data_IF_033003798087
#
_entry.id   IF_033003798087
#
_cell.length_a   1.000
_cell.length_b   1.000
_cell.length_c   1.000
_cell.angle_alpha   90.00
_cell.angle_beta   90.00
_cell.angle_gamma   90.00
#
_symmetry.space_group_name_H-M   'P 1'
#
loop_
_entity.id
_entity.type
_entity.pdbx_description
1 polymer ?
#
# COMPACT_ATOMS: atom_id res chain seq x y z
N UNK A 1 -23.21 23.28 22.94
CA UNK A 1 -22.08 23.19 22.80
C UNK A 1 -21.84 22.28 22.22
N UNK A 2 -21.50 22.43 20.72
CA UNK A 2 -20.27 21.71 20.00
C UNK A 2 -19.43 21.06 20.41
N UNK A 3 -18.65 19.85 21.14
CA UNK A 3 -17.80 19.16 21.49
C UNK A 3 -16.85 19.27 19.89
N UNK A 4 -15.68 19.96 19.73
CA UNK A 4 -15.03 20.47 18.68
C UNK A 4 -14.48 18.94 18.50
N UNK A 5 -14.74 17.62 17.64
CA UNK A 5 -14.32 16.44 16.98
C UNK A 5 -12.81 16.59 17.19
N UNK A 6 -12.83 15.94 18.15
CA UNK A 6 -10.95 16.09 18.37
C UNK A 6 -10.13 15.52 17.32
N UNK A 7 -9.24 16.30 16.69
CA UNK A 7 -8.70 16.50 15.46
C UNK A 7 -7.35 15.21 15.41
N UNK A 8 -7.70 14.61 14.58
CA UNK A 8 -6.80 12.94 14.07
C UNK A 8 -5.30 13.58 13.50
N UNK A 9 -4.54 13.23 15.15
CA UNK A 9 -3.05 12.87 14.90
C UNK A 9 -2.49 11.76 14.75
N UNK A 10 -1.21 11.70 14.86
CA UNK A 10 -0.20 10.55 15.20
C UNK A 10 -0.65 9.83 16.48
N UNK A 11 -0.82 11.03 17.72
CA UNK A 11 -0.69 10.45 18.97
C UNK A 11 -2.51 9.72 19.00
N UNK A 12 -3.09 10.88 18.94
CA UNK A 12 -4.74 10.23 19.15
C UNK A 12 -4.99 9.09 18.15
N UNK A 13 -4.16 8.32 16.73
CA UNK A 13 -4.38 6.82 16.10
C UNK A 13 -3.17 6.02 16.85
N UNK A 14 -2.08 6.67 17.36
CA UNK A 14 -1.63 5.64 18.18
C UNK A 14 -2.31 4.97 19.58
N UNK A 15 -3.11 5.84 20.03
CA UNK A 15 -3.97 4.78 21.07
C UNK A 15 -5.04 4.63 20.97
N UNK A 16 -5.78 4.67 19.53
CA UNK A 16 -7.23 4.20 19.13
C UNK A 16 -7.16 2.59 19.27
N UNK A 17 -8.05 1.91 19.87
CA UNK A 17 -8.00 0.29 19.58
C UNK A 17 -8.85 0.03 18.21
N UNK A 18 -8.81 -1.11 17.82
CA UNK A 18 -9.17 -1.61 16.29
C UNK A 18 -10.19 -1.28 16.16
N UNK A 19 -11.47 -1.07 17.16
CA UNK A 19 -12.69 -1.06 17.16
C UNK A 19 -13.09 0.48 16.95
N UNK A 20 -12.34 1.14 18.33
CA UNK A 20 -12.56 2.69 17.70
C UNK A 20 -12.00 3.54 16.60
N UNK A 21 -11.19 2.94 15.57
CA UNK A 21 -10.77 3.22 14.55
C UNK A 21 -12.08 2.76 13.34
N UNK A 22 -12.92 1.86 13.80
CA UNK A 22 -14.22 1.37 13.02
C UNK A 22 -15.32 2.57 13.43
N UNK A 23 -15.27 2.42 14.70
CA UNK A 23 -16.39 3.81 15.10
C UNK A 23 -15.67 5.42 14.45
N UNK A 24 -14.47 5.50 14.63
CA UNK A 24 -14.44 7.50 14.47
C UNK A 24 -14.16 7.82 12.95
N UNK A 25 -13.57 6.47 12.39
CA UNK A 25 -13.27 6.52 10.69
C UNK A 25 -14.18 6.32 9.88
N UNK A 26 -15.67 6.92 9.83
CA UNK A 26 -16.78 6.80 9.46
C UNK A 26 -17.18 7.63 7.94
N UNK A 27 -16.25 8.11 7.89
CA UNK A 27 -15.97 9.03 5.98
C UNK A 27 -14.63 8.83 5.48
N UNK A 28 -15.32 8.86 3.58
CA UNK A 28 -14.10 8.77 3.25
C UNK A 28 -12.91 9.93 3.09
N UNK A 29 -12.87 10.89 3.95
CA UNK A 29 -12.15 12.00 3.92
C UNK A 29 -11.69 11.61 5.08
N UNK A 30 -12.28 11.09 6.17
CA UNK A 30 -11.35 11.04 7.36
C UNK A 30 -10.62 9.31 6.71
N UNK A 31 -10.89 8.32 6.12
CA UNK A 31 -10.17 7.73 5.30
C UNK A 31 -8.54 7.70 4.65
N UNK A 32 -9.09 8.83 3.77
CA UNK A 32 -8.05 9.32 2.77
C UNK A 32 -7.19 10.41 4.03
N UNK A 33 -7.80 11.12 4.58
CA UNK A 33 -6.64 11.51 5.81
C UNK A 33 -5.93 11.34 6.26
N UNK A 34 -6.26 10.23 7.13
CA UNK A 34 -5.48 9.69 8.00
C UNK A 34 -4.71 8.70 7.09
N UNK A 35 -4.51 8.08 6.12
CA UNK A 35 -3.85 7.44 5.20
C UNK A 35 -2.96 7.91 4.54
N UNK A 36 -3.37 9.32 3.64
CA UNK A 36 -1.98 9.84 2.85
C UNK A 36 -1.67 10.80 3.73
N UNK A 37 -1.76 11.62 4.95
CA UNK A 37 -1.15 12.49 5.92
C UNK A 37 -0.67 11.64 6.70
N UNK A 38 -1.68 10.84 7.35
CA UNK A 38 -0.97 10.37 9.32
C UNK A 38 -0.08 9.07 8.94
N UNK A 39 -0.29 8.07 8.09
CA UNK A 39 0.25 6.72 8.02
C UNK A 39 1.36 7.01 6.90
N UNK A 40 1.25 7.65 5.83
CA UNK A 40 2.50 8.22 4.77
C UNK A 40 3.85 8.54 5.77
N UNK A 41 3.81 9.60 6.23
CA UNK A 41 4.35 10.41 7.08
C UNK A 41 5.15 9.62 8.39
N UNK A 42 4.41 8.46 8.56
CA UNK A 42 4.90 7.49 9.87
C UNK A 42 5.53 6.27 9.02
N UNK A 43 4.78 5.98 7.40
CA UNK A 43 6.18 5.04 6.95
C UNK A 43 7.40 5.87 6.25
N UNK A 44 7.56 6.59 6.17
CA UNK A 44 8.89 7.79 5.78
C UNK A 44 9.71 7.92 6.93
N UNK A 45 8.82 7.98 7.95
CA UNK A 45 9.92 7.92 9.30
C UNK A 45 10.66 6.58 9.76
N UNK A 46 9.67 5.68 9.79
CA UNK A 46 9.94 4.07 9.80
C UNK A 46 10.70 3.42 9.40
N UNK A 47 10.23 3.37 7.67
CA UNK A 47 10.88 2.89 7.07
C UNK A 47 12.18 3.21 6.23
N UNK A 48 12.31 4.72 6.16
CA UNK A 48 13.10 5.50 5.43
C UNK A 48 14.20 6.35 5.43
N UNK A 49 13.72 6.75 7.30
CA UNK A 49 14.66 7.74 7.71
C UNK A 49 14.12 8.79 7.39
N UNK A 50 13.23 9.05 7.34
CA UNK A 50 12.39 10.47 6.76
C UNK A 50 12.21 10.68 5.30
N UNK A 51 13.34 9.85 4.47
CA UNK A 51 12.99 10.32 3.08
C UNK A 51 11.90 10.08 2.30
N UNK A 52 10.89 10.65 1.30
CA UNK A 52 10.14 10.93 0.84
C UNK A 52 9.18 9.25 0.07
N UNK A 53 8.38 8.90 0.31
CA UNK A 53 7.86 7.35 -1.13
C UNK A 53 7.85 8.07 -2.07
N UNK A 54 9.00 7.55 -3.02
CA UNK A 54 8.56 7.74 -4.97
C UNK A 54 7.43 6.82 -4.84
N UNK A 55 6.35 7.45 -6.25
CA UNK A 55 6.05 6.81 -6.94
C UNK A 55 5.87 5.66 -6.89
N UNK A 56 6.97 5.18 -8.18
CA UNK A 56 7.54 3.75 -8.63
C UNK A 56 7.78 2.43 -7.77
N UNK A 57 8.18 3.22 -6.31
CA UNK A 57 8.46 2.69 -5.79
C UNK A 57 7.00 2.32 -4.75
N UNK A 58 6.24 2.39 -4.62
CA UNK A 58 4.74 1.76 -4.31
C UNK A 58 4.50 0.81 -5.56
N UNK A 59 4.24 1.25 -6.54
CA UNK A 59 3.99 0.49 -7.95
C UNK A 59 4.86 -0.69 -8.17
N UNK A 60 5.92 -1.06 -7.54
CA UNK A 60 7.14 -2.09 -6.88
C UNK A 60 6.76 -2.80 -5.87
N UNK A 61 6.05 -1.96 -5.01
CA UNK A 61 5.64 -3.20 -4.15
C UNK A 61 4.39 -3.51 -4.07
N UNK A 62 3.45 -3.57 -5.24
CA UNK A 62 2.25 -3.67 -5.35
C UNK A 62 2.69 -4.79 -6.61
N UNK A 63 3.83 -5.13 -7.35
CA UNK A 63 4.05 -6.00 -8.48
C UNK A 63 5.16 -6.29 -8.86
N UNK A 64 6.30 -6.06 -8.04
CA UNK A 64 7.44 -6.29 -8.31
C UNK A 64 8.26 -5.43 -9.15
N UNK A 65 9.39 -6.22 -9.81
CA UNK A 65 10.31 -5.76 -11.19
C UNK A 65 9.42 -7.11 -11.92
N UNK A 66 9.13 -6.29 -13.24
CA UNK A 66 8.69 -6.95 -14.43
C UNK A 66 9.07 -8.29 -15.31
N UNK A 67 10.77 -8.53 -14.42
CA UNK A 67 11.51 -9.73 -14.74
C UNK A 67 11.78 -10.68 -14.20
N UNK A 68 11.69 -10.66 -12.43
CA UNK A 68 12.36 -11.45 -11.61
C UNK A 68 11.12 -11.55 -10.63
N UNK A 69 10.11 -10.99 -10.71
CA UNK A 69 8.83 -9.91 -9.43
C UNK A 69 9.68 -9.97 -7.71
N UNK A 70 10.75 -9.85 -8.51
CA UNK A 70 11.80 -10.23 -6.25
C UNK A 70 12.69 -8.64 -6.38
N UNK A 71 11.89 -8.04 -4.97
CA UNK A 71 11.93 -7.00 -4.73
C UNK A 71 13.56 -6.88 -4.03
N UNK A 72 14.47 -8.29 -3.86
CA UNK A 72 15.48 -8.03 -3.74
C UNK A 72 16.49 -7.85 -4.56
N UNK A 73 15.59 -7.47 -5.83
CA UNK A 73 17.64 -6.84 -6.38
C UNK A 73 16.26 -5.47 -7.52
N UNK A 74 15.05 -5.32 -7.51
CA UNK A 74 14.26 -4.37 -7.26
C UNK A 74 15.00 -3.08 -6.86
N UNK A 75 15.73 -2.51 -8.07
CA UNK A 75 15.89 -0.89 -7.52
C UNK A 75 14.85 0.09 -8.19
N UNK A 76 14.75 1.44 -7.54
CA UNK A 76 13.76 2.24 -8.56
C UNK A 76 14.40 3.09 -9.32
N UNK A 77 13.75 3.74 -10.33
CA UNK A 77 14.57 4.50 -11.70
C UNK A 77 15.51 5.04 -11.22
N UNK A 78 15.97 5.51 -10.21
CA UNK A 78 17.36 6.08 -10.04
C UNK A 78 18.79 5.29 -9.62
N UNK A 79 18.14 4.31 -9.59
CA UNK A 79 18.89 2.89 -8.98
C UNK A 79 19.16 3.15 -7.41
N UNK A 80 18.65 3.46 -6.69
CA UNK A 80 18.46 3.19 -5.13
C UNK A 80 17.63 1.89 -4.94
N UNK A 81 18.09 1.10 -4.33
CA UNK A 81 17.60 -0.49 -3.64
C UNK A 81 16.19 0.11 -3.28
N UNK A 82 15.13 -0.44 -3.81
CA UNK A 82 13.68 -0.60 -3.04
C UNK A 82 13.56 -1.11 -1.58
N UNK A 83 13.49 -0.36 -1.01
CA UNK A 83 13.34 -1.20 0.67
C UNK A 83 11.77 -0.80 1.36
N UNK A 84 11.62 -1.69 1.93
CA UNK A 84 10.45 -1.82 3.05
C UNK A 84 11.03 -1.77 4.40
N UNK A 85 12.26 -2.55 4.67
CA UNK A 85 12.53 -2.64 5.64
C UNK A 85 14.17 -2.57 5.88
N UNK A 86 14.87 -2.26 6.72
CA UNK A 86 16.30 -2.30 7.35
C UNK A 86 16.82 -3.74 6.60
N UNK A 87 17.81 -3.87 6.04
CA UNK A 87 18.21 -5.34 5.58
C UNK A 87 18.78 -6.47 6.84
N UNK A 88 18.38 -7.41 7.17
CA UNK A 88 18.80 -7.92 5.69
C UNK A 88 17.13 -8.83 5.59
N UNK A 89 16.10 -8.12 5.43
CA UNK A 89 14.61 -8.74 5.81
C UNK A 89 14.14 -8.07 4.39
N UNK A 90 14.02 -9.43 3.16
CA UNK A 90 13.25 -8.97 1.90
C UNK A 90 11.73 -9.23 2.15
N UNK A 91 11.35 -8.24 1.48
CA UNK A 91 9.66 -8.30 1.11
C UNK A 91 9.22 -9.16 0.18
N UNK A 92 8.03 -9.82 -0.34
CA UNK A 92 7.53 -10.32 -1.21
C UNK A 92 6.96 -9.14 -1.81
N UNK A 93 6.61 -9.08 -3.28
CA UNK A 93 5.18 -7.96 -3.96
C UNK A 93 4.19 -8.44 -3.39
N UNK A 94 3.40 -7.60 -3.13
CA UNK A 94 2.16 -7.62 -1.97
C UNK A 94 1.20 -8.75 -2.89
N UNK A 95 1.05 -8.27 -4.47
CA UNK A 95 0.23 -9.03 -5.42
C UNK A 95 0.65 -10.85 -5.07
N UNK A 96 1.85 -11.07 -4.57
CA UNK A 96 1.86 -12.54 -4.61
C UNK A 96 2.07 -13.24 -3.01
N UNK A 97 1.85 -12.20 -2.50
CA UNK A 97 0.85 -12.22 -0.70
C UNK A 97 -0.32 -12.51 -1.06
N UNK A 98 -0.81 -12.14 -1.82
CA UNK A 98 -2.61 -11.83 -1.80
C UNK A 98 -3.09 -12.68 -2.77
N UNK A 99 -2.55 -12.99 -3.88
CA UNK A 99 -3.02 -14.20 -4.91
C UNK A 99 -3.27 -15.71 -4.22
N UNK A 100 -1.88 -15.65 -3.58
CA UNK A 100 -2.02 -17.42 -2.63
C UNK A 100 -3.02 -17.06 -2.03
N UNK A 101 -3.19 -16.32 -0.86
CA UNK A 101 -4.23 -15.98 -0.41
C UNK A 101 -6.07 -16.35 -0.63
N UNK A 102 -5.80 -15.77 -2.12
CA UNK A 102 -7.48 -15.98 -2.81
C UNK A 102 -7.53 -16.83 -2.98
N UNK A 103 -6.79 -17.76 -3.48
CA UNK A 103 -6.24 -19.18 -3.76
C UNK A 103 -6.90 -19.93 -2.85
N UNK A 104 -6.26 -19.56 -1.70
CA UNK A 104 -6.50 -20.53 -0.47
C UNK A 104 -7.57 -20.74 0.10
N UNK A 105 -8.26 -19.54 -0.02
CA UNK A 105 -9.30 -19.02 0.91
C UNK A 105 -10.75 -19.81 -0.03
N UNK A 106 -10.43 -19.63 -1.10
CA UNK A 106 -11.41 -20.05 -2.20
C UNK A 106 -11.48 -21.71 -2.32
N UNK A 107 -10.52 -22.05 -2.18
CA UNK A 107 -9.94 -23.84 -1.42
C UNK A 107 -10.46 -24.54 -0.61
N UNK A 108 -11.02 -23.60 0.17
CA UNK A 108 -11.11 -23.40 2.00
C UNK A 108 -9.84 -24.47 2.94
N UNK A 109 -8.90 -24.11 2.49
CA UNK A 109 -7.21 -23.88 3.23
C UNK A 109 -7.53 -23.69 4.62
N UNK A 110 -7.18 -24.44 5.48
CA UNK A 110 -7.38 -23.97 7.44
C UNK A 110 -6.63 -22.66 7.26
N UNK A 111 -5.50 -22.11 6.99
CA UNK A 111 -4.84 -21.32 7.65
C UNK A 111 -5.04 -19.59 6.47
N UNK A 112 -6.37 -19.95 5.42
CA UNK A 112 -6.36 -19.00 4.62
C UNK A 112 -7.75 -18.51 4.97
N UNK A 113 -7.92 -17.50 5.96
CA UNK A 113 -9.30 -17.16 6.47
C UNK A 113 -10.01 -16.07 5.97
N UNK A 114 -11.48 -15.52 6.04
CA UNK A 114 -11.35 -13.83 5.45
C UNK A 114 -10.51 -12.47 6.10
N UNK A 115 -10.10 -12.93 7.13
CA UNK A 115 -9.27 -11.92 8.17
C UNK A 115 -8.15 -12.10 7.48
N UNK A 116 -7.71 -13.12 7.57
CA UNK A 116 -6.30 -13.16 6.64
C UNK A 116 -5.93 -12.77 5.10
N UNK A 117 -7.20 -12.70 4.75
CA UNK A 117 -7.54 -12.11 3.18
C UNK A 117 -7.59 -10.90 3.34
N UNK A 118 -8.65 -10.55 4.26
CA UNK A 118 -8.62 -9.14 4.38
C UNK A 118 -7.26 -7.68 4.78
N UNK A 119 -6.41 -8.84 5.40
CA UNK A 119 -5.16 -8.16 6.06
C UNK A 119 -4.48 -8.06 4.80
N UNK A 120 -3.89 -9.34 3.60
CA UNK A 120 -3.28 -8.97 2.75
C UNK A 120 -3.85 -8.16 1.72
N UNK A 121 -5.15 -7.91 1.31
CA UNK A 121 -5.56 -7.49 0.50
C UNK A 121 -5.33 -5.76 0.66
N UNK A 122 -5.46 -5.61 1.91
CA UNK A 122 -5.94 -4.21 2.26
C UNK A 122 -4.00 -3.44 1.90
N UNK A 123 -3.29 -4.51 1.54
CA UNK A 123 -1.81 -3.82 1.54
C UNK A 123 -2.01 -3.06 0.24
N UNK A 124 -2.38 -3.99 -0.95
CA UNK A 124 -2.58 -3.39 -2.10
C UNK A 124 -3.50 -1.92 -2.12
N UNK A 125 -4.65 -1.94 -1.53
CA UNK A 125 -5.72 -0.28 -1.29
C UNK A 125 -4.24 0.73 -0.40
N UNK A 126 -3.34 0.11 1.25
CA UNK A 126 -2.90 1.19 1.36
C UNK A 126 -2.07 1.96 0.24
N UNK A 127 -1.16 0.74 -0.80
CA UNK A 127 -0.32 1.28 -2.03
C UNK A 127 -0.94 2.23 -2.44
N UNK A 128 -2.35 1.57 -3.19
CA UNK A 128 -3.33 2.61 -3.57
C UNK A 128 -3.76 4.08 -3.45
N UNK A 129 -4.00 3.66 -2.28
CA UNK A 129 -4.43 4.82 -1.78
C UNK A 129 -2.88 6.36 -1.38
N UNK A 130 -1.89 5.77 -1.25
CA UNK A 130 -0.99 6.91 -1.44
C UNK A 130 -0.20 7.21 -2.92
N UNK A 131 -0.82 6.67 -3.53
CA UNK A 131 -0.35 6.70 -5.42
C UNK A 131 -1.23 7.55 -5.38
N UNK A 132 -2.46 7.98 -5.07
CA UNK A 132 -2.97 9.22 -5.41
C UNK A 132 -2.26 10.60 -4.67
N UNK A 133 -1.76 10.32 -3.65
CA UNK A 133 -0.70 11.55 -3.04
C UNK A 133 0.03 11.68 -3.74
N UNK A 134 0.68 10.44 -4.08
CA UNK A 134 3.04 10.42 -4.77
C UNK A 134 2.81 10.54 -6.28
N UNK A 135 1.58 10.05 -7.18
CA UNK A 135 1.85 10.19 -8.62
C UNK A 135 0.37 11.44 -8.82
N UNK A 136 0.22 11.94 -8.75
CA UNK A 136 -1.00 12.95 -8.80
C UNK A 136 -1.85 13.36 -10.15
N UNK A 137 -0.43 12.73 -11.21
CA UNK A 137 -1.23 12.59 -12.96
C UNK A 137 -1.77 11.74 -12.81
N UNK A 138 -1.75 10.53 -11.83
CA UNK A 138 -2.48 9.32 -12.27
C UNK A 138 -3.64 9.08 -11.27
N UNK A 139 -4.00 10.11 -10.43
CA UNK A 139 -4.61 10.04 -9.01
C UNK A 139 -5.89 9.99 -9.09
N UNK A 140 -6.45 9.82 -10.53
CA UNK A 140 -7.71 9.73 -10.34
C UNK A 140 -8.62 8.23 -11.12
N UNK A 141 -7.21 7.98 -11.91
CA UNK A 141 -7.42 6.84 -12.10
C UNK A 141 -7.04 5.97 -10.89
N UNK A 142 -6.42 6.14 -10.04
CA UNK A 142 -6.34 5.43 -8.89
C UNK A 142 -7.49 5.28 -7.56
N UNK A 143 -7.62 6.51 -7.59
CA UNK A 143 -9.25 6.37 -7.37
C UNK A 143 -10.45 5.63 -7.91
N UNK A 144 -10.60 5.53 -9.41
CA UNK A 144 -11.69 4.39 -9.79
C UNK A 144 -10.86 3.21 -9.42
N UNK A 145 -9.59 2.65 -9.23
CA UNK A 145 -9.75 1.64 -9.22
C UNK A 145 -9.59 0.97 -7.80
N UNK A 146 -9.54 2.09 -6.63
CA UNK A 146 -10.07 1.51 -5.07
C UNK A 146 -11.51 1.02 -5.24
N UNK A 147 -11.90 2.38 -5.93
CA UNK A 147 -13.16 2.01 -5.84
C UNK A 147 -14.32 0.63 -6.69
N UNK A 148 -13.21 0.31 -7.64
CA UNK A 148 -13.72 -0.38 -8.54
C UNK A 148 -13.32 -2.40 -7.78
N UNK A 149 -12.12 -2.25 -7.16
CA UNK A 149 -11.38 -3.22 -6.23
C UNK A 149 -12.62 -3.18 -4.82
N UNK A 150 -12.89 -1.86 -3.94
CA UNK A 150 -13.47 -2.20 -3.06
C UNK A 150 -15.04 -2.74 -3.26
N UNK A 151 -15.50 -2.33 -4.38
CA UNK A 151 -17.08 -2.86 -4.93
C UNK A 151 -17.15 -4.46 -5.31
N UNK A 152 -16.02 -4.96 -5.79
CA UNK A 152 -15.76 -6.28 -6.13
C UNK A 152 -15.75 -7.40 -5.06
N UNK A 153 -14.94 -6.56 -3.65
CA UNK A 153 -15.61 -7.63 -2.22
C UNK A 153 -16.20 -7.00 -1.72
N UNK A 154 -17.29 -6.24 -2.25
CA UNK A 154 -18.54 -5.80 -1.55
C UNK A 154 -18.60 -4.96 -0.60
N UNK A 155 -17.20 -4.04 -0.51
CA UNK A 155 -16.86 -3.32 0.54
C UNK A 155 -17.14 -1.70 0.10
N UNK A 156 -17.41 -1.49 1.12
CA UNK A 156 -17.31 0.79 0.26
C UNK A 156 -15.75 1.13 1.23
N UNK A 157 -15.41 1.94 0.89
CA UNK A 157 -14.21 2.69 0.86
C UNK A 157 -14.03 3.00 1.89
N UNK A 158 -15.06 3.23 2.82
CA UNK A 158 -14.46 3.29 4.28
C UNK A 158 -14.02 2.29 4.94
N UNK A 159 -14.59 1.10 4.83
CA UNK A 159 -14.45 0.02 5.37
C UNK A 159 -13.19 -0.81 4.98
N UNK A 160 -12.63 -0.62 3.86
CA UNK A 160 -11.40 -0.76 3.29
C UNK A 160 -10.17 -0.19 3.78
N UNK A 161 -10.78 1.03 3.53
CA UNK A 161 -9.84 2.15 4.32
C UNK A 161 -9.33 2.11 5.65
N UNK A 162 -10.83 1.68 6.61
CA UNK A 162 -10.46 0.98 8.51
C UNK A 162 -9.27 0.18 8.20
N UNK A 163 -9.88 -0.81 8.05
CA UNK A 163 -9.32 -2.16 7.50
C UNK A 163 -7.15 -1.97 7.32
N UNK A 164 -7.22 -0.87 6.41
CA UNK A 164 -5.22 -0.82 5.98
C UNK A 164 -5.07 0.21 7.27
N UNK A 165 -5.99 1.00 7.65
CA UNK A 165 -5.57 1.76 8.75
C UNK A 165 -4.91 0.89 9.84
N UNK A 166 -6.26 0.01 10.46
CA UNK A 166 -5.85 -0.99 11.52
C UNK A 166 -4.36 -1.51 11.27
N UNK A 167 -4.73 -1.90 10.22
CA UNK A 167 -3.35 -2.89 9.70
C UNK A 167 -1.73 -1.94 9.96
N UNK A 168 -1.99 -0.92 9.46
CA UNK A 168 -0.73 -0.35 9.33
C UNK A 168 -0.20 0.91 10.35
N UNK A 169 -1.42 0.67 11.16
CA UNK A 169 -1.60 1.11 12.64
C UNK A 169 -0.65 0.42 13.26
N UNK A 170 -0.91 -0.93 13.13
CA UNK A 170 -0.38 -1.88 14.08
C UNK A 170 1.64 -2.22 13.39
N UNK A 171 1.50 -2.26 12.99
CA UNK A 171 2.89 -1.93 11.81
C UNK A 171 3.91 -1.01 12.11
N UNK A 172 2.87 0.32 12.62
CA UNK A 172 4.17 1.32 12.48
C UNK A 172 4.11 2.13 13.38
N UNK A 173 3.05 1.83 14.60
CA UNK A 173 2.66 2.38 15.78
C UNK A 173 3.55 1.72 17.13
N UNK A 174 2.36 0.42 16.89
CA UNK A 174 2.63 -0.68 17.82
C UNK A 174 3.94 -1.06 17.81
N UNK A 175 4.32 -1.93 16.41
CA UNK A 175 5.21 -2.82 16.25
C UNK A 175 6.44 -1.97 16.05
N UNK A 176 6.03 -0.52 15.43
CA UNK A 176 7.66 0.50 15.29
C UNK A 176 8.35 -0.30 14.23
N UNK A 177 7.64 -1.28 12.85
CA UNK A 177 8.41 -1.63 11.64
C UNK A 177 8.63 -2.86 12.15
N UNK A 178 8.79 -3.87 13.24
CA UNK A 178 8.93 -5.07 13.91
C UNK A 178 8.31 -6.34 12.96
N UNK A 179 8.76 -7.42 12.90
CA UNK A 179 7.88 -8.09 12.21
C UNK A 179 7.30 -8.97 13.60
N UNK A 180 5.76 -8.69 14.18
CA UNK A 180 5.31 -9.75 14.71
C UNK A 180 3.96 -10.26 13.97
N UNK A 181 3.99 -11.81 13.77
CA UNK A 181 3.50 -12.46 13.05
C UNK A 181 2.07 -12.51 13.75
N UNK A 182 0.89 -12.50 13.22
CA UNK A 182 -0.55 -12.66 13.62
C UNK A 182 -0.97 -11.94 14.33
N UNK A 183 -0.37 -10.42 14.77
CA UNK A 183 -0.74 -9.37 15.65
C UNK A 183 -1.73 -8.61 14.49
N UNK A 184 -1.23 -8.31 13.20
CA UNK A 184 -2.21 -7.75 12.37
C UNK A 184 -3.29 -8.47 11.83
N UNK A 185 -3.79 -9.50 11.92
CA UNK A 185 -4.61 -10.55 11.90
C UNK A 185 -5.60 -10.77 12.91
N UNK A 186 -4.74 -10.99 14.31
CA UNK A 186 -5.82 -10.62 15.14
C UNK A 186 -6.67 -9.32 15.41
N UNK A 187 -6.24 -8.25 15.02
CA UNK A 187 -6.70 -7.27 15.46
C UNK A 187 -7.71 -6.78 14.03
N UNK A 188 -7.44 -7.22 12.75
CA UNK A 188 -8.37 -6.96 11.73
C UNK A 188 -9.86 -8.44 12.23
N UNK A 189 -9.49 -9.48 12.98
CA UNK A 189 -10.71 -10.00 13.02
C UNK A 189 -11.23 -9.62 14.23
N UNK A 190 -10.31 -8.77 15.20
CA UNK A 190 -11.40 -8.21 16.19
C UNK A 190 -12.43 -6.89 16.22
N UNK A 191 -12.63 -6.97 14.98
CA UNK A 191 -13.68 -5.67 13.98
C UNK A 191 -14.31 -6.91 13.10
N UNK A 192 -14.02 -8.27 12.65
CA UNK A 192 -14.88 -8.55 11.74
C UNK A 192 -16.35 -8.66 11.48
N UNK A 193 -16.48 -8.73 13.47
CA UNK A 193 -18.31 -8.44 13.23
C UNK A 193 -18.51 -6.85 13.03
N UNK A 194 -18.12 -6.26 12.36
CA UNK A 194 -18.35 -4.87 12.41
C UNK A 194 -18.42 -4.77 10.56
N UNK A 195 -17.73 -5.59 9.89
CA UNK A 195 -17.80 -5.50 8.54
C UNK A 195 -18.24 -6.82 7.95
N UNK A 196 -18.94 -6.09 6.42
CA UNK A 196 -19.77 -7.09 5.87
C UNK A 196 -18.47 -8.29 5.30
N UNK A 197 -18.90 -9.71 5.50
CA UNK A 197 -18.31 -11.01 4.83
C UNK A 197 -18.95 -10.99 3.44
N UNK A 198 -17.31 -10.68 2.62
CA UNK A 198 -17.28 -11.26 0.87
C UNK A 198 -17.70 -12.48 0.61
N UNK A 199 -18.54 -12.64 0.19
CA UNK A 199 -19.44 -13.79 -1.34
C UNK A 199 -17.98 -14.38 -1.77
N UNK A 200 -17.88 -15.81 -1.92
CA UNK A 200 -17.11 -16.78 -2.64
C UNK A 200 -16.66 -16.07 -4.36
N UNK A 201 -18.11 -15.58 -4.62
CA UNK A 201 -18.16 -14.70 -5.95
C UNK A 201 -17.28 -13.78 -5.83
N UNK A 202 -17.41 -12.94 -5.10
CA UNK A 202 -16.68 -11.32 -4.81
C UNK A 202 -15.66 -11.63 -4.93
N UNK A 203 -14.97 -12.12 -3.92
CA UNK A 203 -13.41 -12.73 -3.92
C UNK A 203 -12.69 -13.45 -4.98
N UNK A 204 -13.41 -14.18 -5.61
CA UNK A 204 -13.21 -14.64 -7.13
C UNK A 204 -12.88 -13.32 -7.95
N UNK A 205 -14.06 -12.85 -8.33
CA UNK A 205 -14.04 -11.31 -9.15
C UNK A 205 -12.77 -10.40 -8.48
N UNK A 206 -12.34 -9.96 -7.74
CA UNK A 206 -11.29 -9.24 -6.67
C UNK A 206 -10.05 -9.78 -7.30
N UNK A 207 -9.90 -11.33 -7.13
CA UNK A 207 -8.69 -11.95 -7.79
C UNK A 207 -8.56 -11.40 -9.53
N UNK A 208 -9.63 -11.67 -10.22
CA UNK A 208 -9.64 -11.14 -11.71
C UNK A 208 -9.16 -9.62 -11.96
N UNK A 209 -9.87 -8.82 -10.54
CA UNK A 209 -9.65 -7.58 -10.52
C UNK A 209 -8.24 -6.78 -10.53
N UNK A 210 -7.89 -7.71 -9.86
CA UNK A 210 -6.38 -7.27 -9.08
C UNK A 210 -5.19 -7.68 -10.30
N UNK A 211 -5.36 -8.69 -11.14
CA UNK A 211 -4.14 -9.52 -12.12
C UNK A 211 -4.70 -8.31 -13.49
N UNK A 212 -5.91 -7.66 -13.54
CA UNK A 212 -6.36 -6.70 -14.30
C UNK A 212 -5.74 -5.22 -14.09
N UNK A 213 -5.39 -4.73 -12.70
CA UNK A 213 -4.68 -3.74 -12.49
C UNK A 213 -3.33 -3.95 -12.64
N UNK A 214 -2.85 -5.07 -12.31
CA UNK A 214 -1.89 -5.38 -12.67
C UNK A 214 -0.87 -5.03 -14.20
N UNK A 215 -1.53 -5.93 -15.18
CA UNK A 215 -1.17 -5.92 -16.47
C UNK A 215 -1.50 -4.76 -17.14
N UNK A 216 -2.57 -4.37 -16.88
CA UNK A 216 -3.49 -2.61 -17.55
C UNK A 216 -3.02 -1.84 -17.28
N UNK A 217 -3.03 -1.48 -16.15
CA UNK A 217 -2.56 -0.10 -15.56
C UNK A 217 -1.00 -0.11 -15.00
N UNK A 218 -0.85 -1.00 -13.92
CA UNK A 218 0.50 -0.75 -13.17
C UNK A 218 1.70 -0.93 -13.79
N UNK A 219 1.83 -2.01 -14.74
CA UNK A 219 3.14 -2.17 -15.33
C UNK A 219 3.20 -1.12 -16.84
N UNK A 220 1.83 -0.67 -17.20
CA UNK A 220 2.23 0.22 -18.59
C UNK A 220 2.54 1.73 -17.74
N UNK A 221 1.93 2.03 -16.42
CA UNK A 221 2.55 3.22 -15.66
C UNK A 221 4.05 3.14 -15.21
N UNK A 222 4.24 2.45 -14.96
CA UNK A 222 5.85 2.40 -14.57
C UNK A 222 7.05 2.43 -15.88
N UNK A 223 6.04 1.36 -17.05
CA UNK A 223 6.81 1.75 -18.40
C UNK A 223 6.87 2.87 -18.53
N UNK A 224 5.83 3.77 -18.23
CA UNK A 224 5.34 5.46 -18.83
C UNK A 224 6.69 6.42 -17.48
N UNK A 225 6.56 6.20 -16.54
CA UNK A 225 7.62 7.00 -15.39
C UNK A 225 9.41 6.87 -15.57
N UNK A 226 9.28 5.52 -16.70
CA UNK A 226 11.13 4.91 -17.31
C UNK A 226 11.25 6.19 -18.07
N UNK A 227 10.17 6.13 -18.73
CA UNK A 227 10.26 7.14 -20.06
C UNK A 227 10.64 8.79 -20.00
N UNK A 228 9.88 8.90 -18.61
CA UNK A 228 9.52 10.01 -18.71
C UNK A 228 11.01 10.67 -17.91
N UNK A 229 11.80 9.71 -16.97
CA UNK A 229 13.05 9.75 -16.57
C UNK A 229 14.17 9.60 -17.33
N UNK A 230 14.01 9.04 -18.17
CA UNK A 230 15.11 9.09 -19.47
C UNK A 230 15.33 10.55 -20.36
N UNK A 231 13.84 10.55 -20.50
CA UNK A 231 13.71 12.23 -21.33
C UNK A 231 14.14 13.13 -20.56
N UNK A 232 14.25 13.31 -19.11
CA UNK A 232 14.51 14.30 -18.19
C UNK A 232 16.05 14.21 -18.17
N UNK A 233 16.62 13.04 -18.45
CA UNK A 233 17.81 12.85 -18.39
C UNK A 233 18.81 13.46 -19.73
N UNK A 234 18.18 13.04 -20.88
CA UNK A 234 18.38 14.10 -22.24
C UNK A 234 17.91 15.00 -22.06
N UNK A 235 16.71 15.79 -21.65
CA UNK A 235 16.51 17.16 -21.80
C UNK A 235 17.16 18.03 -21.06
N UNK A 236 18.12 17.72 -20.34
CA UNK A 236 19.07 18.95 -19.67
C UNK A 236 20.10 19.17 -20.68
N UNK A 237 20.13 20.33 -21.28
CA UNK A 237 21.89 21.08 -21.65
C UNK A 237 21.93 21.89 -20.62
N UNK A 238 22.65 21.38 -19.89
CA UNK A 238 24.20 22.01 -19.35
C UNK A 238 24.27 21.73 -17.90
N UNK A 239 24.80 20.83 -17.62
CA UNK A 239 26.08 20.45 -16.37
C UNK A 239 27.69 19.78 -17.17
N UNK A 240 28.47 20.70 -17.88
CA UNK A 240 29.68 19.38 -17.95
C UNK A 240 29.66 18.75 -16.90
N UNK A 241 29.05 17.50 -16.95
CA UNK A 241 30.27 16.80 -15.32
C UNK A 241 31.49 16.70 -15.23
N UNK A 242 32.32 17.21 -14.52
CA UNK A 242 33.72 17.64 -14.09
C UNK A 242 34.26 15.98 -14.17
N UNK A 243 33.99 15.03 -15.46
CA UNK A 243 34.82 14.11 -15.99
C UNK A 243 36.01 14.34 -16.54
N UNK A 244 36.71 15.56 -16.46
CA UNK A 244 38.58 15.48 -17.43
C UNK A 244 38.81 16.37 -16.19
N UNK A 245 39.32 15.14 -15.31
CA UNK A 245 40.78 15.40 -14.47
C UNK A 245 40.87 14.39 -13.36
N UNK A 246 41.58 12.94 -13.96
CA UNK A 246 42.77 11.80 -13.22
C UNK A 246 43.18 11.36 -14.06
N UNK A 247 44.17 11.31 -14.96
CA UNK A 247 45.46 11.00 -14.75
C UNK A 247 45.48 9.78 -14.76
N UNK A 248 45.85 8.79 -16.20
CA UNK A 248 47.30 8.51 -16.56
C UNK A 248 47.65 7.49 -15.59
#
# INVERSE_FOLDING_TARGET
>A
MTEKEPQLTHEHLSSLSPREIVQLIDTEEKVIFVINELLLAKEDETYRGGQPVRKETKIYFMIGDNVTNDLRRTRNLDQTPVRTKPAPYFKVPEVFEVMPEISGYLEGKENHTLPTLYSEVSDIFYNLFHLQKTDPDAAVIYEKLIRSLAKMMGLSLIQIGQIAIIKYKIRMYDNQGKNQFGTEDKAIESVFDLIPTATHEQISNLGEGINALWNRMLLPRLAQLRGELEMEEIGSPDEPTLLSRRHL
#
